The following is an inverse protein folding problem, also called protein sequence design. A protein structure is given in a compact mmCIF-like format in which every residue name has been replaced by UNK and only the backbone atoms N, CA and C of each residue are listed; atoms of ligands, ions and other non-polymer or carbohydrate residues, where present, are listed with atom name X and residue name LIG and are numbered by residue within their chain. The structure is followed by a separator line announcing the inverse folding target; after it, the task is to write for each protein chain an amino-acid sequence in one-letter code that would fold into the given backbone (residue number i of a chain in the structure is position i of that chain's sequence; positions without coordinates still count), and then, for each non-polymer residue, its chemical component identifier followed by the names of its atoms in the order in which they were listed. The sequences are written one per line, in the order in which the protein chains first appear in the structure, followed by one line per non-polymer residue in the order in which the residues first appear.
data_IF_516668383999
#
_entry.id   IF_516668383999
#
_cell.length_a   1.000
_cell.length_b   1.000
_cell.length_c   1.000
_cell.angle_alpha   90.00
_cell.angle_beta   90.00
_cell.angle_gamma   90.00
#
_symmetry.space_group_name_H-M   'P 1'
#
loop_
_entity.id
_entity.type
_entity.pdbx_description
1 polymer ?
#
# COMPACT_ATOMS: atom_id res chain seq x y z
N UNK A 1 11.94 -3.54 7.70
CA UNK A 1 10.51 -3.08 6.60
C UNK A 1 10.84 -2.29 5.62
N UNK A 2 9.97 -1.84 4.35
CA UNK A 2 10.22 -1.38 3.05
C UNK A 2 10.86 0.27 3.70
N UNK A 3 11.94 0.90 2.72
CA UNK A 3 11.86 2.26 2.84
C UNK A 3 10.74 3.01 2.90
N UNK A 4 9.72 2.66 1.83
CA UNK A 4 8.18 2.80 1.57
C UNK A 4 7.41 3.03 2.60
N UNK A 5 7.80 2.07 2.93
CA UNK A 5 6.43 2.02 4.67
C UNK A 5 6.45 2.92 5.21
N UNK A 6 7.87 3.23 5.71
CA UNK A 6 8.13 4.37 6.54
C UNK A 6 7.83 5.62 6.37
N UNK A 7 8.50 5.46 4.67
CA UNK A 7 8.11 7.53 3.81
C UNK A 7 6.63 7.46 3.11
N UNK A 8 5.75 5.93 3.68
CA UNK A 8 4.19 6.06 2.71
C UNK A 8 3.52 7.19 3.67
N UNK A 9 3.79 7.64 5.12
CA UNK A 9 2.79 8.88 5.89
C UNK A 9 3.53 9.96 5.02
N UNK A 10 4.09 10.35 4.73
CA UNK A 10 4.93 11.50 3.63
C UNK A 10 4.68 11.57 2.34
N UNK A 11 4.09 10.67 1.54
CA UNK A 11 3.80 10.91 0.19
C UNK A 11 2.13 10.37 -0.26
N UNK A 12 1.01 10.71 0.81
CA UNK A 12 0.04 10.35 0.47
C UNK A 12 0.02 8.81 0.37
N UNK A 13 0.58 7.92 0.53
CA UNK A 13 0.60 6.90 -0.56
C UNK A 13 -0.65 5.87 0.07
N UNK A 14 -1.50 6.04 1.13
CA UNK A 14 -2.74 5.72 1.54
C UNK A 14 -3.98 5.84 0.87
N UNK A 15 -3.65 7.12 0.55
CA UNK A 15 -4.86 7.90 -0.05
C UNK A 15 -4.88 7.31 -1.77
N UNK A 16 -3.23 7.55 -2.09
CA UNK A 16 -3.34 6.66 -3.77
C UNK A 16 -3.75 5.22 -3.75
N UNK A 17 -3.22 4.46 -3.11
CA UNK A 17 -3.46 3.23 -2.57
C UNK A 17 -5.26 3.12 -2.65
N UNK A 18 -5.67 3.87 -1.67
CA UNK A 18 -7.62 4.14 -1.56
C UNK A 18 -7.97 3.96 -2.82
N UNK A 19 -7.59 5.20 -4.09
CA UNK A 19 -7.70 5.42 -4.82
C UNK A 19 -7.94 4.29 -5.97
N UNK A 20 -6.63 3.96 -6.15
CA UNK A 20 -6.49 2.75 -6.87
C UNK A 20 -7.22 1.20 -6.49
N UNK A 21 -7.51 1.24 -5.09
CA UNK A 21 -8.14 -0.20 -4.63
C UNK A 21 -9.30 -0.07 -4.89
N UNK A 22 -10.03 0.71 -4.53
CA UNK A 22 -11.58 1.40 -3.97
C UNK A 22 -11.78 0.80 -2.05
N UNK A 23 -10.68 0.48 -1.78
CA UNK A 23 -10.56 0.43 -0.57
C UNK A 23 -10.09 1.70 0.65
N UNK A 24 -10.78 1.02 1.38
CA UNK A 24 -10.29 2.63 2.11
C UNK A 24 -8.83 2.73 2.93
N UNK A 25 -8.42 3.77 2.87
CA UNK A 25 -7.21 4.30 3.32
C UNK A 25 -6.57 3.27 4.70
N UNK A 26 -7.69 3.58 6.07
CA UNK A 26 -6.96 3.23 6.95
C UNK A 26 -6.97 0.79 6.53
N UNK A 27 -7.98 0.31 5.66
CA UNK A 27 -7.62 -0.76 5.28
C UNK A 27 -6.33 -1.14 4.73
N UNK A 28 -5.93 -0.26 3.51
CA UNK A 28 -4.51 -0.42 3.03
C UNK A 28 -3.55 -0.23 3.75
N UNK A 29 -3.70 0.77 4.78
CA UNK A 29 -2.34 1.35 5.71
C UNK A 29 -2.18 0.01 6.70
N UNK A 30 -3.80 -0.85 7.17
CA UNK A 30 -3.79 -2.37 8.21
C UNK A 30 -3.16 -3.31 7.05
N UNK A 31 -3.41 -3.59 6.12
CA UNK A 31 -3.27 -4.53 5.28
C UNK A 31 -0.83 -4.19 5.15
N UNK A 32 -0.65 -3.38 5.03
CA UNK A 32 0.34 -2.83 4.99
C UNK A 32 1.88 -3.02 5.72
N UNK A 33 0.80 -2.36 7.25
CA UNK A 33 1.83 -2.02 8.49
C UNK A 33 1.58 -3.21 9.33
N UNK A 34 0.29 -4.09 9.71
CA UNK A 34 -0.34 -4.52 10.14
C UNK A 34 -0.41 -5.94 9.04
N UNK A 35 0.57 -7.30 9.58
CA UNK A 35 0.47 -8.66 8.96
C UNK A 35 -0.47 -10.03 9.35
N UNK A 36 -1.72 -8.50 9.10
CA UNK A 36 -3.33 -9.62 8.81
C UNK A 36 -3.22 -10.00 7.34
N UNK A 37 -3.51 -11.56 8.37
CA UNK A 37 -3.62 -12.82 6.62
C UNK A 37 -3.53 -11.61 5.29
N UNK A 38 -2.18 -12.02 4.48
CA UNK A 38 -2.51 -11.31 2.74
C UNK A 38 -3.19 -12.49 1.77
N UNK A 39 -4.17 -13.18 2.33
CA UNK A 39 -4.74 -14.27 1.55
C UNK A 39 -6.15 -13.83 1.24
N UNK A 40 -6.86 -12.84 1.99
CA UNK A 40 -7.94 -12.25 1.14
C UNK A 40 -7.21 -11.49 -0.17
N UNK A 41 -8.53 -11.88 -1.35
CA UNK A 41 -8.11 -11.21 -2.63
C UNK A 41 -7.72 -9.67 -2.51
N UNK A 42 -8.04 -8.67 -1.83
CA UNK A 42 -8.17 -7.66 -1.47
C UNK A 42 -6.72 -7.05 -0.96
N UNK A 43 -6.49 -7.81 -0.25
CA UNK A 43 -5.39 -7.85 0.64
C UNK A 43 -4.08 -8.01 -0.38
N UNK A 44 -4.14 -9.34 -1.34
CA UNK A 44 -3.45 -9.53 -2.20
C UNK A 44 -3.27 -8.04 -3.09
N UNK A 45 -4.11 -7.65 -3.56
CA UNK A 45 -4.24 -6.32 -4.38
C UNK A 45 -3.95 -5.30 -3.66
N UNK A 46 -3.89 -5.27 -2.66
CA UNK A 46 -3.61 -3.66 -1.80
C UNK A 46 -1.93 -4.35 -1.99
N UNK A 47 -1.25 -5.01 -1.96
CA UNK A 47 0.16 -5.15 -1.87
C UNK A 47 0.92 -5.14 -3.17
N UNK A 48 -0.32 -5.69 -4.24
CA UNK A 48 0.56 -5.55 -5.82
C UNK A 48 0.39 -3.77 -5.63
N UNK A 49 -0.67 -3.49 -5.60
CA UNK A 49 -0.80 -1.62 -6.17
C UNK A 49 0.31 -1.18 -5.29
N UNK A 50 0.92 -1.62 -3.91
CA UNK A 50 1.44 -0.95 -3.54
C UNK A 50 2.99 -0.94 -4.26
N UNK A 51 3.36 -2.10 -4.15
CA UNK A 51 4.50 -2.94 -5.29
C UNK A 51 4.99 -1.40 -6.51
N UNK A 52 3.69 -1.51 -6.87
CA UNK A 52 3.57 -0.63 -8.63
C UNK A 52 4.00 0.59 -8.15
N UNK A 53 3.52 1.06 -6.68
CA UNK A 53 3.44 2.62 -6.71
C UNK A 53 5.10 2.71 -6.26
N UNK A 54 5.79 1.68 -5.22
CA UNK A 54 7.01 1.61 -5.37
C UNK A 54 7.99 1.59 -5.81
N UNK A 55 7.80 0.69 -7.26
CA UNK A 55 8.47 1.12 -8.37
C UNK A 55 8.64 2.75 -9.09
N UNK A 56 7.55 2.92 -9.41
CA UNK A 56 7.20 3.94 -9.73
C UNK A 56 8.36 5.12 -9.27
N UNK A 57 8.16 5.01 -7.52
CA UNK A 57 9.04 6.36 -6.62
C UNK A 57 10.37 6.02 -6.75
N UNK A 58 10.78 4.81 -6.85
CA UNK A 58 12.10 4.17 -6.75
C UNK A 58 12.99 4.66 -8.06
N UNK A 59 12.43 4.60 -9.08
CA UNK A 59 12.52 5.04 -10.38
C UNK A 59 12.75 6.43 -10.91
N UNK A 60 12.51 7.21 -10.12
CA UNK A 60 13.21 9.16 -9.87
C UNK A 60 14.24 8.79 -9.12
#
# INVERSE_FOLDING_TARGET
MSKLIIEARKFKTWGLLSNMTGLSKSYCKKVMTETRKKDSIKAKLIVEKFNELEKLLINE
#
